data_IF_597220699121
#
_entry.id   IF_597220699121
#
_cell.length_a   1.000
_cell.length_b   1.000
_cell.length_c   1.000
_cell.angle_alpha   90.00
_cell.angle_beta   90.00
_cell.angle_gamma   90.00
#
_symmetry.space_group_name_H-M   'P 1'
#
loop_
_entity.id
_entity.type
_entity.pdbx_description
1 polymer ?
#
# COMPACT_ATOMS: atom_id res chain seq x y z
N UNK A 1 -2.08 50.91 -60.96
CA UNK A 1 -1.55 49.66 -60.88
C UNK A 1 -1.20 49.04 -59.33
N UNK A 2 -0.58 50.32 -58.81
CA UNK A 2 0.39 50.07 -57.65
C UNK A 2 -0.17 50.91 -55.94
N UNK A 3 -1.65 50.75 -56.06
CA UNK A 3 -2.84 51.03 -55.01
C UNK A 3 -3.33 49.44 -54.62
N UNK A 4 -3.34 48.33 -55.57
CA UNK A 4 -4.11 47.26 -55.68
C UNK A 4 -2.74 46.18 -55.02
N UNK A 5 -1.12 46.54 -54.92
CA UNK A 5 -0.03 45.97 -54.31
C UNK A 5 -0.23 46.07 -52.85
N UNK A 6 0.11 47.44 -52.85
CA UNK A 6 0.00 47.49 -51.17
C UNK A 6 -1.18 47.10 -50.50
N UNK A 7 -2.29 47.32 -50.98
CA UNK A 7 -3.51 46.61 -50.02
C UNK A 7 -3.54 45.26 -49.99
N UNK A 8 -2.53 44.17 -50.90
CA UNK A 8 -2.62 43.39 -51.08
C UNK A 8 -1.34 43.06 -49.85
N UNK A 9 -0.35 43.66 -49.30
CA UNK A 9 0.76 43.62 -48.74
C UNK A 9 -0.04 43.68 -47.20
N UNK A 10 -0.85 45.06 -47.17
CA UNK A 10 -0.94 45.01 -45.98
C UNK A 10 -2.29 43.97 -45.30
N UNK A 11 -3.34 43.50 -46.32
CA UNK A 11 -3.84 42.52 -45.68
C UNK A 11 -2.85 40.67 -45.10
N UNK A 12 -1.61 40.85 -46.00
CA UNK A 12 -1.04 39.92 -46.07
C UNK A 12 -0.44 40.13 -44.61
N UNK A 13 -0.15 40.97 -44.35
CA UNK A 13 0.73 41.56 -43.03
C UNK A 13 -0.23 41.80 -41.77
N UNK A 14 -1.60 41.89 -41.91
CA UNK A 14 -2.62 41.80 -41.08
C UNK A 14 -2.98 40.06 -40.70
N UNK A 15 -2.44 39.34 -41.52
CA UNK A 15 -2.82 38.12 -41.74
C UNK A 15 -1.64 37.34 -41.06
N UNK A 16 -0.69 38.03 -40.86
CA UNK A 16 0.87 37.23 -40.66
C UNK A 16 0.90 37.17 -38.98
N UNK A 17 0.35 38.69 -38.67
CA UNK A 17 0.70 39.12 -37.32
C UNK A 17 0.03 38.76 -36.46
N UNK A 18 -1.27 38.43 -37.19
CA UNK A 18 -2.47 37.40 -35.94
C UNK A 18 -1.85 35.85 -36.00
N UNK A 19 -1.64 35.25 -36.82
CA UNK A 19 -0.95 33.72 -37.39
C UNK A 19 0.16 33.42 -36.01
N UNK A 20 1.39 34.53 -36.48
CA UNK A 20 2.08 34.35 -35.85
C UNK A 20 2.28 34.61 -34.21
N UNK A 21 1.18 35.26 -33.66
CA UNK A 21 1.12 35.55 -32.48
C UNK A 21 0.19 34.16 -31.82
N UNK A 22 -0.69 33.95 -32.34
CA UNK A 22 -1.49 32.56 -32.00
C UNK A 22 -1.04 31.23 -32.03
N UNK A 23 0.34 31.45 -33.20
CA UNK A 23 0.93 30.41 -33.18
C UNK A 23 2.09 30.06 -32.04
N UNK A 24 2.75 31.30 -31.52
CA UNK A 24 3.39 31.73 -30.25
C UNK A 24 2.86 31.18 -28.79
N UNK A 25 1.50 32.04 -28.71
CA UNK A 25 0.78 31.44 -27.70
C UNK A 25 0.10 30.38 -27.59
N UNK A 26 -0.42 29.66 -28.34
CA UNK A 26 -0.44 27.71 -29.08
C UNK A 26 0.98 27.54 -28.54
N UNK A 27 1.80 27.47 -28.63
CA UNK A 27 3.09 26.54 -28.39
C UNK A 27 3.43 26.92 -27.31
N UNK A 28 3.51 28.27 -26.40
CA UNK A 28 3.65 28.15 -24.59
C UNK A 28 2.41 27.59 -24.06
N UNK A 29 1.55 27.48 -24.54
CA UNK A 29 0.31 26.89 -23.87
C UNK A 29 0.55 25.14 -23.86
N UNK A 30 1.09 24.83 -25.14
CA UNK A 30 1.64 23.57 -25.09
C UNK A 30 2.62 23.01 -24.59
N UNK A 31 3.96 23.69 -24.56
CA UNK A 31 5.09 23.58 -23.40
C UNK A 31 4.44 23.40 -22.17
N UNK A 32 3.90 24.69 -21.29
CA UNK A 32 2.64 24.31 -20.50
C UNK A 32 2.35 23.01 -19.90
N UNK A 33 1.21 22.65 -20.61
CA UNK A 33 0.85 21.63 -21.07
C UNK A 33 1.70 20.35 -20.15
N UNK A 34 2.66 20.12 -21.45
CA UNK A 34 3.76 19.02 -21.37
C UNK A 34 4.29 19.30 -19.96
N UNK A 35 4.74 20.12 -19.66
CA UNK A 35 5.40 20.47 -18.23
C UNK A 35 4.69 19.53 -16.75
N UNK A 36 2.87 20.31 -16.94
CA UNK A 36 2.16 19.94 -16.08
C UNK A 36 2.11 18.53 -16.09
N UNK A 37 1.63 17.70 -17.63
CA UNK A 37 1.49 16.47 -17.68
C UNK A 37 2.64 15.59 -17.07
N UNK A 38 3.82 15.63 -17.68
CA UNK A 38 5.27 15.51 -17.18
C UNK A 38 5.01 15.51 -16.02
N UNK A 39 5.09 16.72 -15.01
CA UNK A 39 4.77 16.47 -13.26
C UNK A 39 3.94 14.94 -12.80
N UNK A 40 2.88 14.99 -13.36
CA UNK A 40 1.82 14.42 -12.76
C UNK A 40 2.08 13.23 -13.04
N UNK A 41 2.48 13.28 -14.64
CA UNK A 41 3.16 11.59 -14.61
C UNK A 41 4.09 10.87 -14.02
N UNK A 42 5.36 11.92 -13.31
CA UNK A 42 6.30 11.41 -12.54
C UNK A 42 6.02 11.18 -11.30
N UNK A 43 4.72 11.89 -10.60
CA UNK A 43 4.41 11.43 -9.02
C UNK A 43 3.92 10.07 -9.22
N UNK A 44 2.78 9.70 -10.74
CA UNK A 44 2.19 8.80 -11.01
C UNK A 44 3.46 7.27 -10.85
N UNK A 45 4.46 7.43 -12.09
CA UNK A 45 5.67 6.48 -11.87
C UNK A 45 6.13 6.30 -11.02
N UNK A 46 6.18 7.46 -9.68
CA UNK A 46 6.99 7.15 -8.34
C UNK A 46 6.21 6.50 -7.81
N UNK A 47 4.95 6.48 -7.92
CA UNK A 47 3.79 6.02 -6.25
C UNK A 47 4.15 4.47 -7.15
N UNK A 48 3.59 4.41 -8.48
CA UNK A 48 3.67 3.02 -8.27
C UNK A 48 5.05 1.90 -8.94
N UNK A 49 6.06 2.65 -8.25
CA UNK A 49 7.45 1.68 -8.49
C UNK A 49 7.48 1.57 -7.02
N UNK A 50 6.72 2.87 -6.09
CA UNK A 50 7.07 2.37 -5.01
C UNK A 50 5.98 1.10 -4.05
N UNK A 51 4.64 1.22 -4.76
CA UNK A 51 3.75 0.50 -3.98
C UNK A 51 3.85 -1.26 -5.31
N UNK A 52 4.97 -1.33 -5.95
CA UNK A 52 5.60 -2.67 -6.71
C UNK A 52 6.91 -2.73 -5.76
N UNK A 53 7.57 -2.14 -5.24
CA UNK A 53 8.51 -2.04 -4.57
C UNK A 53 7.88 -3.00 -2.85
N UNK A 54 7.26 -2.11 -2.68
CA UNK A 54 6.65 -2.62 -1.15
C UNK A 54 5.77 -4.28 -1.26
N UNK A 55 4.87 -4.17 -2.41
CA UNK A 55 4.15 -5.39 -2.93
C UNK A 55 5.73 -6.67 -3.15
N UNK A 56 6.58 -6.90 -3.17
CA UNK A 56 8.00 -7.63 -3.48
C UNK A 56 8.31 -7.59 -2.09
N UNK A 57 8.52 -6.28 -1.42
CA UNK A 57 8.98 -6.35 0.11
C UNK A 57 7.95 -7.28 1.11
N UNK A 58 6.75 -7.57 1.22
CA UNK A 58 5.63 -7.78 1.74
C UNK A 58 5.41 -9.34 1.45
N UNK A 59 5.97 -9.75 0.03
CA UNK A 59 6.46 -11.39 -0.99
C UNK A 59 7.65 -11.67 -0.33
N UNK A 60 8.44 -11.13 0.01
CA UNK A 60 9.81 -11.70 0.17
C UNK A 60 9.93 -12.16 1.89
N UNK A 61 8.56 -11.79 2.58
CA UNK A 61 8.25 -11.71 4.17
C UNK A 61 7.69 -13.53 3.90
N UNK A 62 7.09 -13.77 2.95
CA UNK A 62 6.50 -15.14 2.69
C UNK A 62 7.23 -16.24 2.73
N UNK A 63 7.84 -16.46 3.25
CA UNK A 63 9.40 -17.79 3.42
C UNK A 63 8.41 -18.90 3.53
N UNK A 64 9.18 -20.28 3.38
CA UNK A 64 8.59 -21.40 3.77
C UNK A 64 8.48 -21.76 4.91
N UNK A 65 9.69 -20.83 5.58
CA UNK A 65 9.65 -21.13 7.46
C UNK A 65 8.37 -20.33 7.76
N UNK A 66 8.42 -19.35 7.14
CA UNK A 66 6.91 -18.63 7.95
C UNK A 66 5.66 -19.06 7.54
N UNK A 67 5.64 -19.59 6.49
CA UNK A 67 4.45 -20.17 6.22
C UNK A 67 3.89 -21.90 7.14
N UNK A 68 5.14 -22.49 7.30
CA UNK A 68 5.21 -23.41 8.28
C UNK A 68 4.89 -22.91 9.71
N UNK A 69 5.44 -21.95 10.42
CA UNK A 69 4.87 -21.30 11.68
C UNK A 69 3.30 -20.54 11.54
N UNK A 70 2.83 -20.00 10.26
CA UNK A 70 1.63 -19.86 10.33
C UNK A 70 0.66 -20.72 10.23
N UNK A 71 0.56 -22.24 9.65
CA UNK A 71 -0.13 -23.04 10.03
C UNK A 71 -0.22 -23.46 11.44
N UNK A 72 1.22 -23.28 12.25
CA UNK A 72 0.78 -23.37 13.92
C UNK A 72 0.37 -22.45 14.67
N UNK A 73 0.04 -21.11 13.75
CA UNK A 73 -0.24 -20.61 14.94
C UNK A 73 -1.98 -20.13 14.37
N UNK A 74 -2.09 -20.85 12.87
CA UNK A 74 -3.72 -20.91 12.52
C UNK A 74 -4.77 -22.37 13.41
N UNK A 75 -3.56 -23.19 13.90
CA UNK A 75 -3.75 -24.61 14.35
C UNK A 75 -4.16 -23.77 16.39
N UNK A 76 -3.90 -22.57 16.70
CA UNK A 76 -3.79 -22.30 18.19
C UNK A 76 -5.35 -22.30 18.38
N UNK A 77 -6.43 -22.48 19.16
CA UNK A 77 -7.78 -22.42 19.53
C UNK A 77 -7.75 -21.02 19.96
N UNK A 78 -8.75 -20.66 19.38
CA UNK A 78 -9.21 -18.93 19.63
C UNK A 78 -9.65 -18.91 20.83
N UNK A 79 -8.69 -18.01 22.23
CA UNK A 79 -8.94 -17.32 23.39
C UNK A 79 -8.02 -18.70 24.26
N UNK A 80 -7.00 -19.32 23.35
CA UNK A 80 -6.17 -20.06 24.33
C UNK A 80 -4.95 -19.07 24.99
N UNK A 81 -5.05 -19.82 26.33
CA UNK A 81 -3.75 -19.01 27.58
C UNK A 81 -1.99 -18.93 27.15
N UNK A 82 -2.00 -17.76 27.65
CA UNK A 82 -0.17 -18.02 27.20
C UNK A 82 0.29 -19.20 27.71
N UNK A 83 -0.24 -20.13 29.03
CA UNK A 83 0.56 -21.19 29.50
C UNK A 83 0.30 -22.12 28.21
N UNK A 84 -0.97 -22.57 27.47
CA UNK A 84 -1.13 -23.23 26.53
C UNK A 84 -0.24 -23.06 25.21
N UNK A 85 0.10 -22.01 24.83
CA UNK A 85 0.97 -20.95 23.77
C UNK A 85 2.47 -21.98 24.21
N UNK A 86 2.95 -21.45 25.68
CA UNK A 86 4.32 -21.90 25.62
C UNK A 86 4.58 -23.34 25.72
N UNK A 87 3.26 -24.39 26.59
CA UNK A 87 3.55 -25.70 26.56
C UNK A 87 4.00 -26.33 25.31
N UNK A 88 4.16 -25.85 24.44
CA UNK A 88 4.40 -26.62 23.03
C UNK A 88 5.56 -25.74 22.56
N UNK A 89 6.72 -25.63 22.44
CA UNK A 89 7.93 -24.83 22.13
C UNK A 89 8.10 -24.83 20.61
N UNK A 90 7.47 -25.53 20.13
CA UNK A 90 7.33 -25.46 18.38
C UNK A 90 6.11 -24.50 18.18
N UNK A 91 4.89 -24.19 18.97
CA UNK A 91 3.69 -23.31 18.89
C UNK A 91 4.17 -21.99 19.34
N UNK A 92 4.97 -22.07 20.36
CA UNK A 92 5.64 -21.68 20.99
C UNK A 92 6.99 -20.45 20.05
N UNK A 93 8.23 -21.13 19.00
CA UNK A 93 8.62 -20.82 18.42
C UNK A 93 8.08 -19.96 17.22
N UNK A 94 6.47 -20.38 16.53
CA UNK A 94 6.07 -19.67 15.64
C UNK A 94 5.50 -18.67 15.75
N UNK A 95 4.75 -18.81 17.53
CA UNK A 95 4.44 -17.66 17.63
C UNK A 95 5.30 -16.33 17.86
N UNK A 96 5.83 -16.85 18.22
CA UNK A 96 7.62 -15.73 18.03
C UNK A 96 8.15 -15.19 17.02
N UNK A 97 8.54 -15.99 15.89
CA UNK A 97 8.24 -16.20 14.49
C UNK A 97 7.67 -14.95 13.60
N UNK A 98 6.29 -15.66 13.62
CA UNK A 98 4.74 -14.62 13.60
C UNK A 98 4.99 -13.14 13.92
N UNK A 99 5.16 -13.19 15.26
CA UNK A 99 4.82 -11.75 16.02
C UNK A 99 6.10 -11.00 15.39
N UNK A 100 7.52 -11.47 15.19
CA UNK A 100 8.88 -10.42 15.05
C UNK A 100 8.52 -10.35 13.56
N UNK A 101 7.51 -11.15 12.61
CA UNK A 101 7.67 -10.54 11.48
C UNK A 101 6.33 -9.49 10.95
N UNK A 102 5.76 -9.60 11.65
CA UNK A 102 4.72 -8.74 11.83
C UNK A 102 4.82 -7.34 12.76
N UNK A 103 5.54 -7.35 13.89
CA UNK A 103 5.77 -6.23 14.25
C UNK A 103 7.08 -5.28 13.37
N UNK A 104 8.03 -6.17 12.35
CA UNK A 104 8.69 -5.58 11.74
C UNK A 104 7.97 -5.08 10.41
N UNK A 105 6.88 -5.54 10.20
CA UNK A 105 6.10 -5.17 8.88
C UNK A 105 5.04 -4.15 9.68
N UNK A 106 4.15 -3.58 10.63
CA UNK A 106 3.76 -2.97 11.59
C UNK A 106 4.70 -1.91 11.89
N UNK A 107 5.94 -1.63 11.96
CA UNK A 107 6.87 -0.15 11.65
C UNK A 107 7.15 0.00 10.47
N UNK A 108 7.30 -0.98 9.75
CA UNK A 108 7.81 -0.86 8.31
C UNK A 108 6.39 0.34 8.11
N UNK A 109 5.23 -0.33 8.20
CA UNK A 109 3.84 0.55 7.60
C UNK A 109 4.21 2.05 8.78
N UNK A 110 4.26 2.29 9.55
CA UNK A 110 4.12 3.25 10.31
C UNK A 110 5.08 4.39 9.97
N UNK A 111 6.49 3.81 9.32
CA UNK A 111 7.51 4.37 8.79
C UNK A 111 7.33 4.73 7.27
N UNK A 112 6.03 4.08 6.71
CA UNK A 112 5.58 4.80 5.47
C UNK A 112 6.62 4.12 4.22
N UNK A 113 7.29 2.83 4.45
CA UNK A 113 7.99 2.12 3.82
C UNK A 113 7.67 1.16 3.24
N UNK A 114 5.99 0.81 3.40
CA UNK A 114 5.09 -0.41 2.91
C UNK A 114 3.74 0.16 3.09
N UNK A 115 3.03 0.40 2.16
CA UNK A 115 1.49 1.29 2.15
C UNK A 115 0.45 0.32 2.61
N UNK A 116 -0.19 0.73 3.70
CA UNK A 116 -1.37 -0.12 4.65
C UNK A 116 -1.90 -0.84 3.76
N UNK A 117 -2.65 0.18 2.75
CA UNK A 117 -3.52 -1.00 1.95
C UNK A 117 -3.05 -1.86 0.95
N UNK A 118 -1.42 -1.94 0.47
CA UNK A 118 -0.76 -2.75 0.31
C UNK A 118 -0.62 -4.12 1.10
N UNK A 119 -0.42 -3.97 2.41
CA UNK A 119 -0.52 -5.31 3.56
C UNK A 119 -1.71 -5.54 3.70
N UNK A 120 -2.99 -4.76 3.53
CA UNK A 120 -4.15 -5.13 3.94
C UNK A 120 -4.49 -5.90 2.80
N UNK A 121 -4.48 -5.96 1.54
CA UNK A 121 -4.85 -6.36 0.47
C UNK A 121 -4.36 -8.07 0.52
N UNK A 122 -2.92 -8.42 0.62
CA UNK A 122 -2.26 -9.38 0.61
C UNK A 122 -2.14 -10.17 1.89
N UNK A 123 -2.31 -9.58 3.13
CA UNK A 123 -2.14 -10.21 4.40
C UNK A 123 -2.79 -9.77 5.53
N UNK A 124 -3.68 -8.58 5.01
CA UNK A 124 -4.93 -8.44 6.00
C UNK A 124 -5.43 -9.44 6.87
N UNK A 125 -5.94 -10.81 6.04
CA UNK A 125 -6.69 -11.53 6.96
C UNK A 125 -5.89 -12.36 7.88
N UNK A 126 -4.37 -13.10 7.34
CA UNK A 126 -3.10 -13.49 8.02
C UNK A 126 -3.25 -12.27 9.49
N UNK A 127 -2.84 -11.10 9.19
CA UNK A 127 -2.51 -10.00 10.52
C UNK A 127 -3.57 -10.27 11.48
N UNK A 128 -4.82 -10.08 10.62
CA UNK A 128 -6.00 -10.37 11.81
C UNK A 128 -6.14 -11.78 12.47
N UNK A 129 -6.13 -12.32 11.51
CA UNK A 129 -5.85 -13.92 12.34
C UNK A 129 -5.08 -14.36 13.64
N UNK A 130 -3.56 -13.63 13.02
CA UNK A 130 -2.46 -14.14 13.99
C UNK A 130 -3.19 -13.01 15.46
N UNK A 131 -3.06 -12.18 15.62
CA UNK A 131 -3.60 -11.12 16.03
C UNK A 131 -4.79 -11.43 17.08
N UNK A 132 -5.64 -12.10 16.73
CA UNK A 132 -6.61 -12.68 17.21
C UNK A 132 -6.65 -13.84 18.07
N UNK A 133 -5.57 -14.93 17.14
CA UNK A 133 -5.12 -16.12 17.91
C UNK A 133 -4.17 -15.47 19.21
N UNK A 134 -2.87 -14.58 18.70
CA UNK A 134 -1.92 -13.97 19.80
C UNK A 134 -2.41 -12.93 20.46
N UNK A 135 -3.03 -12.53 20.34
CA UNK A 135 -3.31 -11.21 21.63
C UNK A 135 -3.03 -11.74 23.40
N UNK A 136 -3.69 -13.17 23.34
CA UNK A 136 -3.79 -13.47 25.28
C UNK A 136 -2.28 -13.41 25.12
N UNK A 137 -1.70 -14.15 24.60
CA UNK A 137 0.04 -14.31 24.73
C UNK A 137 0.67 -12.66 24.83
N UNK A 138 0.23 -12.28 23.93
CA UNK A 138 1.10 -10.70 23.59
C UNK A 138 0.61 -9.92 24.81
N UNK A 139 -0.49 -9.82 25.82
CA UNK A 139 -0.82 -9.13 26.93
C UNK A 139 -0.50 -9.62 27.82
N UNK A 140 0.11 -11.23 28.31
CA UNK A 140 0.18 -12.11 29.21
C UNK A 140 1.97 -11.41 29.68
N UNK A 141 2.72 -11.60 28.06
CA UNK A 141 4.20 -11.36 27.72
C UNK A 141 4.32 -9.94 28.17
N UNK A 142 3.20 -9.12 28.20
CA UNK A 142 3.64 -7.50 28.88
C UNK A 142 3.27 -7.32 29.96
N UNK A 143 2.21 -8.33 30.41
CA UNK A 143 2.15 -8.03 32.30
C UNK A 143 3.61 -9.03 32.81
N UNK A 144 3.41 -9.86 32.46
CA UNK A 144 5.16 -10.60 32.50
C UNK A 144 6.60 -9.97 32.81
N UNK A 145 6.47 -8.76 31.80
CA UNK A 145 7.93 -8.37 31.58
C UNK A 145 7.73 -6.53 31.77
N UNK A 146 6.73 -6.37 32.33
CA UNK A 146 6.09 -4.75 32.81
C UNK A 146 6.65 -4.22 32.04
N UNK A 147 6.39 -4.09 30.65
CA UNK A 147 6.34 -3.38 29.33
C UNK A 147 5.95 -3.37 28.50
N UNK A 148 5.23 -2.02 27.92
CA UNK A 148 4.13 -2.78 26.68
C UNK A 148 4.43 -2.19 25.28
N UNK A 149 5.92 -2.05 25.26
CA UNK A 149 6.49 -2.38 23.64
C UNK A 149 6.62 -3.59 23.56
N UNK A 150 6.49 -4.90 23.91
CA UNK A 150 6.82 -5.95 23.25
C UNK A 150 5.55 -6.01 22.47
N UNK A 151 5.92 -6.31 21.19
CA UNK A 151 4.80 -6.57 20.36
C UNK A 151 4.09 -5.50 19.62
N UNK A 152 4.11 -4.03 19.97
CA UNK A 152 3.05 -3.42 20.02
C UNK A 152 3.28 -2.59 18.56
N UNK A 153 4.28 -2.66 17.69
CA UNK A 153 3.91 -2.52 15.96
C UNK A 153 2.82 -3.40 15.59
N UNK A 154 2.83 -4.76 16.25
CA UNK A 154 1.97 -6.03 15.34
C UNK A 154 0.58 -5.65 15.84
N UNK A 155 0.55 -5.47 17.59
CA UNK A 155 -0.64 -4.98 17.51
C UNK A 155 -1.34 -3.90 16.99
N UNK A 156 -0.84 -2.48 16.81
CA UNK A 156 -0.73 -1.28 16.13
C UNK A 156 -1.21 -1.66 14.68
N UNK A 157 -0.52 -2.16 13.43
CA UNK A 157 -0.45 -2.50 12.55
C UNK A 157 -2.21 -3.68 12.49
N UNK A 158 -2.17 -4.63 13.09
CA UNK A 158 -4.00 -5.27 13.60
C UNK A 158 -4.52 -4.47 13.86
N UNK A 159 -5.14 -3.27 14.48
CA UNK A 159 -5.73 -1.72 14.73
C UNK A 159 -5.40 -1.02 13.55
N UNK A 160 -4.61 -0.86 13.06
CA UNK A 160 -4.80 -0.12 11.79
C UNK A 160 -5.71 -0.86 10.13
N UNK A 161 -4.91 -2.03 10.40
CA UNK A 161 -5.88 -2.45 9.29
C UNK A 161 -7.70 -2.53 9.85
N UNK A 162 -7.95 -2.66 11.05
CA UNK A 162 -9.17 -2.65 11.76
C UNK A 162 -9.80 -1.32 11.42
N UNK A 163 -9.29 -0.22 11.64
CA UNK A 163 -9.78 1.09 11.69
C UNK A 163 -9.90 1.39 9.98
N UNK A 164 -8.70 1.36 9.07
CA UNK A 164 -8.52 2.31 7.94
C UNK A 164 -8.52 0.84 6.70
N UNK A 165 -9.06 -0.08 6.33
CA UNK A 165 -9.48 -1.36 5.89
C UNK A 165 -10.31 -0.31 4.88
N UNK A 166 -10.00 -0.21 2.91
CA UNK A 166 -10.57 -0.14 2.34
C UNK A 166 -10.62 -1.05 1.38
N UNK A 167 -10.32 -2.45 1.77
CA UNK A 167 -10.28 -3.70 0.89
C UNK A 167 -11.51 -4.18 0.44
N UNK A 168 -11.86 -4.42 -0.94
CA UNK A 168 -13.19 -5.01 -0.99
C UNK A 168 -13.55 -6.26 -0.47
N UNK A 169 -12.39 -7.23 0.34
CA UNK A 169 -12.38 -8.36 0.97
C UNK A 169 -12.42 -8.07 2.58
N UNK A 170 -12.83 -8.93 3.15
CA UNK A 170 -12.37 -8.90 4.77
C UNK A 170 -12.73 -10.48 5.23
N UNK A 171 -12.46 -10.73 6.56
CA UNK A 171 -12.66 -11.89 7.00
C UNK A 171 -13.96 -12.88 6.80
N UNK A 172 -15.00 -12.35 6.40
CA UNK A 172 -15.74 -12.75 6.17
C UNK A 172 -16.89 -12.70 5.01
N UNK A 173 -15.87 -11.76 3.76
CA UNK A 173 -16.14 -11.47 2.44
C UNK A 173 -14.96 -11.71 1.41
N UNK A 174 -14.91 -12.86 0.81
CA UNK A 174 -13.61 -13.58 0.03
C UNK A 174 -13.89 -12.81 -1.24
N UNK A 175 -13.01 -12.82 -1.60
CA UNK A 175 -12.59 -11.80 -3.11
C UNK A 175 -13.42 -12.75 -4.32
N UNK A 176 -14.30 -14.09 -4.73
CA UNK A 176 -15.32 -14.76 -5.34
C UNK A 176 -16.15 -14.16 -5.03
N UNK A 177 -16.57 -13.07 -4.09
CA UNK A 177 -17.85 -12.79 -3.86
C UNK A 177 -17.48 -10.69 -4.23
N UNK A 178 -16.72 -10.48 -3.70
CA UNK A 178 -16.31 -8.77 -4.05
C UNK A 178 -15.84 -8.61 -5.15
N UNK A 179 -15.37 -9.27 -5.40
CA UNK A 179 -14.87 -9.25 -7.45
C UNK A 179 -15.59 -10.06 -7.99
N UNK A 180 -16.19 -10.69 -8.18
CA UNK A 180 -17.36 -11.80 -9.00
C UNK A 180 -17.61 -11.16 -10.15
N UNK A 181 -17.34 -9.78 -10.55
CA UNK A 181 -17.94 -8.73 -11.57
C UNK A 181 -16.57 -8.33 -12.46
N UNK A 182 -15.65 -8.75 -11.91
CA UNK A 182 -13.99 -8.00 -12.23
C UNK A 182 -13.69 -8.50 -13.90
N UNK A 183 -13.08 -7.67 -14.71
CA UNK A 183 -13.15 -7.83 -15.79
C UNK A 183 -11.43 -7.50 -16.16
N UNK A 184 -10.78 -8.31 -16.49
CA UNK A 184 -9.13 -7.80 -17.53
C UNK A 184 -9.16 -6.93 -17.82
#
# INVERSE_FOLDING_TARGET
>A
NQICVTLKDAFRQIDAVDLSTVANVATALTVLTAVVFGLIEMRHARKEREERAALVAVQAILTPAWMKSMVLVQAIPDGATASKIEADPRVLEAAQSIGLILEGLGYAVFARMVPLNVVDELMGGTVRVAWRKLRPYVEYERERAGSQKTWEWFQWLAEQLDRHSRAGTSLTVGAHKAYRDWRP
#
